data_IF_464088979560
#
_entry.id   IF_464088979560
#
_cell.length_a   1.000
_cell.length_b   1.000
_cell.length_c   1.000
_cell.angle_alpha   90.00
_cell.angle_beta   90.00
_cell.angle_gamma   90.00
#
_symmetry.space_group_name_H-M   'P 1'
#
loop_
_entity.id
_entity.type
_entity.pdbx_description
1 polymer ?
#
# COMPACT_ATOMS: atom_id res chain seq x y z
N UNK A 1 -19.37 -0.33 -7.83
CA UNK A 1 -19.02 0.58 -6.84
C UNK A 1 -18.42 0.03 -5.37
N UNK A 2 -19.00 -1.09 -4.93
CA UNK A 2 -18.47 -1.48 -3.22
C UNK A 2 -16.71 -0.88 -3.40
N UNK A 3 -15.83 -1.18 -3.64
CA UNK A 3 -14.67 -0.75 -3.10
C UNK A 3 -14.29 0.27 -3.51
N UNK A 4 -14.96 0.81 -3.72
CA UNK A 4 -14.91 2.60 -3.99
C UNK A 4 -16.05 3.23 -2.72
N UNK A 5 -16.51 2.51 -2.34
CA UNK A 5 -17.38 2.82 -1.23
C UNK A 5 -16.47 2.63 0.21
N UNK A 6 -15.81 1.77 0.27
CA UNK A 6 -15.13 1.67 1.78
C UNK A 6 -13.36 2.05 1.67
N UNK A 7 -13.04 2.88 0.40
CA UNK A 7 -11.32 2.87 0.32
C UNK A 7 -11.13 4.63 1.13
N UNK A 8 -10.00 4.63 1.99
CA UNK A 8 -9.79 5.34 2.74
C UNK A 8 -10.89 5.10 4.20
N UNK A 9 -11.08 4.48 4.71
CA UNK A 9 -12.11 4.20 5.52
C UNK A 9 -13.44 5.02 5.61
N UNK A 10 -13.90 4.89 4.37
CA UNK A 10 -15.52 5.39 4.20
C UNK A 10 -15.10 6.67 3.59
N UNK A 11 -14.19 7.73 3.05
CA UNK A 11 -13.50 9.00 2.91
C UNK A 11 -12.94 8.91 1.40
N UNK A 12 -12.79 7.83 0.79
CA UNK A 12 -12.80 7.94 -0.48
C UNK A 12 -11.19 8.41 -0.54
N UNK A 13 -9.82 8.31 -0.56
CA UNK A 13 -8.48 8.86 -0.56
C UNK A 13 -8.31 8.70 -2.66
N UNK A 14 -9.04 9.66 -3.09
CA UNK A 14 -9.20 9.65 -4.75
C UNK A 14 -8.24 9.73 -5.28
N UNK A 15 -7.26 10.15 -4.79
CA UNK A 15 -5.93 10.36 -5.74
C UNK A 15 -4.64 11.00 -4.46
N UNK A 16 -3.27 11.12 -5.57
CA UNK A 16 -2.70 12.12 -4.92
C UNK A 16 -2.45 13.06 -5.46
N UNK A 17 -1.51 14.23 -5.08
CA UNK A 17 -0.64 15.47 -5.41
C UNK A 17 0.54 15.51 -6.37
N UNK A 18 1.24 14.10 -6.02
CA UNK A 18 2.49 13.60 -6.61
C UNK A 18 3.50 14.89 -6.30
N UNK A 19 3.38 15.40 -5.34
CA UNK A 19 4.63 16.40 -4.70
C UNK A 19 5.46 15.84 -4.31
N UNK A 20 5.59 14.95 -3.35
CA UNK A 20 6.26 14.10 -2.43
C UNK A 20 7.00 12.79 -3.05
N UNK A 21 6.47 12.65 -4.24
CA UNK A 21 6.91 11.56 -4.87
C UNK A 21 8.37 11.78 -5.69
N UNK A 22 9.06 11.19 -5.41
CA UNK A 22 10.90 11.27 -5.92
C UNK A 22 10.47 10.82 -7.57
N UNK A 23 10.46 9.35 -7.34
CA UNK A 23 9.81 8.29 -8.69
C UNK A 23 8.71 7.49 -8.29
N UNK A 24 8.24 7.35 -9.64
CA UNK A 24 7.06 6.54 -10.08
C UNK A 24 7.18 5.31 -9.09
N UNK A 25 8.56 5.09 -9.66
CA UNK A 25 9.11 3.42 -8.79
C UNK A 25 8.64 3.09 -7.44
N UNK A 26 8.73 4.40 -6.61
CA UNK A 26 8.64 4.10 -5.57
C UNK A 26 7.08 3.81 -5.11
N UNK A 27 6.12 4.32 -5.66
CA UNK A 27 4.91 4.63 -5.37
C UNK A 27 4.09 3.28 -6.45
N UNK A 28 4.45 3.38 -7.47
CA UNK A 28 4.30 1.91 -8.42
C UNK A 28 5.15 0.60 -8.95
N UNK A 29 5.11 0.12 -7.98
CA UNK A 29 6.21 -1.39 -7.89
C UNK A 29 6.08 -1.66 -9.11
N UNK A 30 5.11 -1.88 -9.64
CA UNK A 30 4.75 -2.54 -11.29
C UNK A 30 3.51 -1.79 -11.94
N UNK A 31 4.00 -1.90 -13.07
CA UNK A 31 3.69 -0.41 -13.83
C UNK A 31 3.75 0.68 -13.89
N UNK A 32 4.78 1.24 -13.41
CA UNK A 32 5.84 2.62 -13.77
C UNK A 32 5.51 3.35 -14.40
N UNK A 33 5.98 2.96 -15.85
CA UNK A 33 6.41 2.78 -17.07
C UNK A 33 5.51 3.18 -17.80
N UNK A 34 3.67 2.27 -17.53
CA UNK A 34 2.59 2.48 -18.09
C UNK A 34 1.91 4.20 -17.58
N UNK A 35 2.19 4.18 -15.65
CA UNK A 35 1.76 5.14 -15.59
C UNK A 35 2.53 6.55 -15.49
N UNK A 36 3.37 6.17 -15.85
CA UNK A 36 4.43 8.01 -16.22
C UNK A 36 3.47 8.34 -17.89
N UNK A 37 2.76 7.09 -18.54
CA UNK A 37 2.27 8.23 -19.77
C UNK A 37 1.07 8.10 -19.16
N UNK A 38 -0.02 7.34 -18.30
CA UNK A 38 -1.16 7.33 -17.97
C UNK A 38 -1.40 8.93 -17.41
N UNK A 39 -0.58 9.32 -16.55
CA UNK A 39 -0.57 10.72 -15.34
C UNK A 39 0.04 12.03 -16.46
N UNK A 40 0.60 11.83 -17.36
CA UNK A 40 1.06 12.81 -18.50
C UNK A 40 -0.19 12.62 -19.67
N UNK A 41 -1.12 11.86 -19.54
CA UNK A 41 -2.39 11.93 -20.55
C UNK A 41 -3.83 12.15 -19.38
N UNK A 42 -4.34 12.04 -18.68
CA UNK A 42 -4.78 12.14 -17.43
C UNK A 42 -4.08 12.30 -16.08
N UNK A 43 -4.38 13.66 -15.35
CA UNK A 43 -3.58 13.62 -14.37
C UNK A 43 -4.66 13.96 -13.18
N UNK A 44 -3.85 13.87 -12.20
CA UNK A 44 -4.51 14.44 -10.63
C UNK A 44 -5.14 15.46 -10.80
N UNK A 45 -4.98 16.75 -11.39
CA UNK A 45 -5.55 18.31 -11.43
C UNK A 45 -7.00 18.00 -12.09
N UNK A 46 -6.32 17.34 -13.83
CA UNK A 46 -7.81 16.77 -14.64
C UNK A 46 -8.88 16.17 -13.82
N UNK A 47 -8.25 15.33 -13.20
CA UNK A 47 -9.60 14.15 -12.66
C UNK A 47 -10.19 15.32 -11.06
N UNK A 48 -9.33 15.95 -10.31
CA UNK A 48 -10.27 17.02 -9.47
C UNK A 48 -10.91 18.05 -10.66
N UNK A 49 -10.62 18.31 -11.13
CA UNK A 49 -11.30 19.19 -12.19
C UNK A 49 -12.45 18.74 -12.63
N UNK A 50 -12.69 17.85 -13.17
CA UNK A 50 -13.75 17.30 -13.78
C UNK A 50 -15.08 16.69 -12.57
N UNK A 51 -14.72 16.49 -11.43
CA UNK A 51 -15.16 16.59 -9.82
C UNK A 51 -15.87 17.27 -9.86
N UNK A 52 -15.00 18.75 -9.93
CA UNK A 52 -15.51 19.98 -8.98
C UNK A 52 -16.28 20.85 -10.13
N UNK A 53 -16.10 20.73 -11.28
CA UNK A 53 -17.32 20.95 -12.57
C UNK A 53 -18.62 20.23 -12.10
N UNK A 54 -18.71 19.01 -10.94
CA UNK A 54 -19.98 18.32 -10.89
C UNK A 54 -20.41 18.96 -9.02
N UNK A 55 -19.62 19.39 -8.55
CA UNK A 55 -19.76 20.28 -7.53
C UNK A 55 -19.39 19.53 -6.16
N UNK A 56 -18.14 18.68 -6.36
CA UNK A 56 -17.71 17.75 -5.29
C UNK A 56 -15.99 18.79 -5.05
N UNK A 57 -15.79 19.06 -4.04
CA UNK A 57 -14.91 20.14 -3.48
C UNK A 57 -13.67 18.95 -3.02
N UNK A 58 -12.63 19.37 -3.11
CA UNK A 58 -11.07 18.13 -2.09
C UNK A 58 -10.50 19.13 -1.36
N UNK A 59 -10.20 18.18 -0.52
CA UNK A 59 -9.26 18.38 0.70
C UNK A 59 -7.79 17.68 0.62
N UNK A 60 -6.71 18.31 0.44
CA UNK A 60 -5.34 18.07 0.68
C UNK A 60 -4.91 17.44 1.85
N UNK A 61 -4.81 16.42 2.53
CA UNK A 61 -3.89 15.85 3.74
C UNK A 61 -2.53 15.40 3.28
N UNK A 62 -1.63 15.39 4.40
CA UNK A 62 0.17 14.72 4.67
C UNK A 62 0.12 13.97 3.74
N UNK A 63 1.21 13.98 3.05
CA UNK A 63 1.68 12.79 2.47
C UNK A 63 0.94 13.22 0.76
N UNK A 64 0.55 14.35 0.26
CA UNK A 64 -0.42 14.90 -0.57
C UNK A 64 -1.71 13.56 -0.64
N UNK A 65 -2.12 13.30 -0.03
CA UNK A 65 -3.41 12.52 -0.31
C UNK A 65 -5.00 13.11 -0.34
N UNK A 66 -5.84 13.23 -1.35
CA UNK A 66 -6.28 13.82 -2.09
C UNK A 66 -7.77 13.62 -1.33
N UNK A 67 -8.75 13.78 -0.70
CA UNK A 67 -9.90 13.23 -0.21
C UNK A 67 -11.36 14.12 -0.38
N UNK A 68 -12.28 13.92 -0.64
CA UNK A 68 -13.73 14.50 -1.08
C UNK A 68 -13.53 15.54 0.32
N UNK A 69 -13.75 17.22 -0.01
CA UNK A 69 -13.82 17.63 1.35
C UNK A 69 -15.55 17.53 2.27
N UNK A 70 -16.40 16.79 1.90
CA UNK A 70 -17.47 16.11 2.39
C UNK A 70 -17.15 14.47 3.74
N UNK A 71 -15.51 14.09 3.31
CA UNK A 71 -14.52 12.93 3.45
C UNK A 71 -16.04 11.77 3.94
N UNK A 72 -16.72 11.84 2.52
CA UNK A 72 -17.81 10.55 2.58
C UNK A 72 -17.32 10.05 0.74
N UNK A 73 -16.82 9.01 1.01
CA UNK A 73 -16.85 7.57 -0.19
C UNK A 73 -18.29 8.16 -1.16
N UNK A 74 -19.63 8.14 -0.65
CA UNK A 74 -21.00 7.58 -1.13
C UNK A 74 -20.92 9.08 -2.29
N UNK A 75 -20.51 10.13 -2.31
CA UNK A 75 -21.08 11.79 -2.90
C UNK A 75 -19.49 11.05 -4.20
N UNK A 76 -18.53 10.71 -4.49
CA UNK A 76 -17.77 10.03 -5.38
C UNK A 76 -18.55 8.83 -5.71
N UNK A 77 -19.41 8.54 -5.47
CA UNK A 77 -19.99 7.37 -6.07
C UNK A 77 -21.46 7.99 -6.73
N UNK A 78 -22.28 8.30 -5.75
CA UNK A 78 -23.21 9.33 -6.86
C UNK A 78 -22.66 10.15 -8.07
N UNK A 79 -21.80 10.70 -7.43
CA UNK A 79 -21.61 11.95 -8.67
C UNK A 79 -21.00 11.06 -9.63
N UNK A 80 -20.24 9.51 -9.79
CA UNK A 80 -20.51 8.68 -11.11
C UNK A 80 -21.47 8.30 -11.37
N UNK A 81 -22.57 7.63 -10.59
CA UNK A 81 -23.73 7.33 -11.06
C UNK A 81 -24.34 8.14 -11.90
N UNK A 82 -24.36 9.26 -11.24
CA UNK A 82 -25.44 10.58 -12.09
C UNK A 82 -24.35 10.90 -13.26
N UNK A 83 -23.36 10.66 -13.36
CA UNK A 83 -22.73 10.77 -14.93
C UNK A 83 -23.03 9.53 -15.60
N UNK A 84 -23.57 8.72 -15.62
CA UNK A 84 -24.03 7.40 -16.31
C UNK A 84 -25.22 7.68 -16.79
N UNK A 85 -25.77 9.38 -17.27
CA UNK A 85 -27.15 9.37 -18.18
C UNK A 85 -27.12 8.25 -19.44
N UNK A 86 -28.18 8.00 -19.48
CA UNK A 86 -28.39 6.63 -20.92
C UNK A 86 -27.37 5.85 -21.30
N UNK A 87 -26.86 5.09 -20.06
CA UNK A 87 -25.74 4.21 -20.36
C UNK A 87 -26.57 2.82 -19.37
N UNK A 88 -27.10 2.02 -20.15
CA UNK A 88 -27.43 0.32 -19.25
C UNK A 88 -27.00 -0.16 -18.53
N UNK A 89 -27.17 -0.40 -17.21
CA UNK A 89 -26.46 -0.82 -16.25
C UNK A 89 -27.16 -2.34 -15.91
N UNK A 90 -26.57 -3.38 -16.14
CA UNK A 90 -27.37 -4.69 -15.50
C UNK A 90 -26.48 -4.94 -14.32
N UNK A 91 -26.71 -5.43 -13.50
CA UNK A 91 -26.67 -5.92 -12.30
C UNK A 91 -26.90 -7.16 -11.59
N UNK A 92 -26.19 -7.90 -11.32
CA UNK A 92 -25.81 -9.44 -10.90
C UNK A 92 -26.06 -10.21 -12.08
N UNK A 93 -25.40 -9.90 -13.32
CA UNK A 93 -25.11 -10.57 -14.31
C UNK A 93 -23.52 -10.56 -14.14
N UNK A 94 -23.18 -11.62 -14.50
CA UNK A 94 -22.00 -12.46 -14.71
C UNK A 94 -21.62 -12.72 -16.41
N UNK A 95 -20.61 -12.13 -16.53
CA UNK A 95 -20.33 -12.11 -17.96
C UNK A 95 -19.12 -13.14 -18.13
N UNK A 96 -19.24 -14.12 -19.09
CA UNK A 96 -17.87 -15.40 -18.94
C UNK A 96 -17.35 -15.08 -20.20
N UNK A 97 -18.05 -14.59 -21.59
CA UNK A 97 -17.44 -14.22 -22.32
C UNK A 97 -17.42 -12.66 -23.08
N UNK A 98 -16.64 -11.67 -23.01
CA UNK A 98 -16.90 -10.35 -23.95
C UNK A 98 -18.04 -10.89 -25.31
N UNK A 99 -18.98 -10.22 -25.07
CA UNK A 99 -19.94 -10.42 -26.73
C UNK A 99 -18.97 -9.98 -28.38
N UNK A 100 -19.40 -10.19 -28.94
CA UNK A 100 -19.02 -9.52 -30.18
C UNK A 100 -19.34 -8.04 -30.60
N UNK A 101 -19.39 -7.29 -29.65
CA UNK A 101 -19.63 -5.70 -29.46
C UNK A 101 -18.47 -5.26 -30.10
N UNK A 102 -18.18 -4.21 -30.94
CA UNK A 102 -17.17 -3.22 -31.62
C UNK A 102 -16.31 -2.93 -30.67
N UNK A 103 -16.62 -2.38 -29.59
CA UNK A 103 -15.69 -1.99 -28.28
C UNK A 103 -16.29 -2.57 -27.03
N UNK A 104 -15.56 -3.00 -26.15
CA UNK A 104 -15.16 -4.25 -25.09
C UNK A 104 -14.41 -3.68 -24.23
N UNK A 105 -14.71 -3.17 -22.93
CA UNK A 105 -13.64 -2.45 -21.73
C UNK A 105 -13.41 -3.75 -20.90
N UNK A 106 -12.25 -4.24 -20.53
CA UNK A 106 -12.23 -5.00 -19.33
C UNK A 106 -12.18 -4.16 -18.14
N UNK A 107 -12.80 -4.00 -17.31
CA UNK A 107 -12.57 -3.08 -15.86
C UNK A 107 -13.04 -4.13 -14.69
N UNK A 108 -12.67 -5.11 -14.54
CA UNK A 108 -13.07 -6.22 -13.31
C UNK A 108 -12.60 -6.03 -12.10
N UNK A 109 -11.45 -5.15 -12.51
CA UNK A 109 -10.02 -5.23 -11.05
C UNK A 109 -10.06 -6.51 -10.78
N UNK A 110 -9.41 -6.96 -9.51
CA UNK A 110 -8.35 -7.63 -9.32
C UNK A 110 -9.20 -8.80 -8.73
N UNK A 111 -8.24 -10.05 -8.10
CA UNK A 111 -9.24 -11.30 -7.56
C UNK A 111 -10.17 -12.30 -8.39
N UNK A 112 -10.87 -12.31 -8.14
CA UNK A 112 -12.33 -13.25 -8.79
C UNK A 112 -12.53 -12.56 -9.88
N UNK A 113 -12.81 -11.31 -9.70
CA UNK A 113 -13.01 -10.47 -11.12
C UNK A 113 -12.34 -10.85 -12.58
N UNK A 114 -11.11 -11.64 -12.11
CA UNK A 114 -10.21 -11.63 -13.54
C UNK A 114 -10.47 -13.28 -14.21
N UNK A 115 -11.50 -13.95 -13.52
CA UNK A 115 -11.81 -15.08 -14.21
C UNK A 115 -12.04 -15.07 -15.85
N UNK A 116 -12.83 -13.96 -16.09
CA UNK A 116 -13.10 -13.30 -17.45
C UNK A 116 -11.91 -13.39 -18.17
N UNK A 117 -10.57 -13.20 -17.82
CA UNK A 117 -9.34 -13.07 -18.56
C UNK A 117 -9.04 -14.46 -19.22
N UNK A 118 -9.67 -15.84 -18.47
CA UNK A 118 -9.03 -17.17 -18.74
C UNK A 118 -8.88 -17.29 -20.41
N UNK A 119 -10.02 -17.00 -20.81
CA UNK A 119 -10.29 -17.04 -22.16
C UNK A 119 -10.01 -16.08 -23.32
N UNK A 120 -9.11 -15.09 -22.92
CA UNK A 120 -8.68 -13.76 -23.99
C UNK A 120 -7.41 -14.15 -24.10
N UNK A 121 -6.93 -13.62 -25.44
CA UNK A 121 -6.01 -14.13 -26.01
C UNK A 121 -4.41 -12.85 -25.03
N UNK A 122 -4.46 -12.68 -23.76
CA UNK A 122 -3.69 -11.88 -23.25
C UNK A 122 -2.55 -13.02 -22.01
N UNK A 123 -1.60 -12.39 -21.93
CA UNK A 123 -0.60 -13.16 -20.57
C UNK A 123 -1.08 -12.74 -19.39
N UNK A 124 -1.29 -13.66 -18.71
CA UNK A 124 -1.54 -13.04 -16.77
C UNK A 124 -0.70 -13.47 -16.01
N UNK A 125 -0.67 -12.28 -15.82
CA UNK A 125 0.49 -12.42 -14.37
C UNK A 125 -0.44 -12.86 -13.55
N UNK A 126 0.05 -13.87 -12.70
CA UNK A 126 -0.35 -14.89 -11.74
C UNK A 126 -0.43 -13.15 -10.69
N UNK A 127 -2.29 -13.10 -10.29
CA UNK A 127 -2.50 -12.25 -9.27
C UNK A 127 -1.94 -12.53 -7.79
N UNK A 128 -1.19 -11.90 -6.99
CA UNK A 128 -1.41 -12.35 -5.28
C UNK A 128 -1.41 -10.88 -4.42
N UNK A 129 -1.94 -10.77 -3.84
CA UNK A 129 -2.61 -9.81 -2.49
C UNK A 129 -1.16 -8.88 -2.59
N UNK A 130 -1.57 -7.76 -2.42
CA UNK A 130 -0.72 -6.35 -2.34
C UNK A 130 -1.36 -5.78 -1.05
N UNK A 131 -0.75 -4.45 -0.28
CA UNK A 131 -1.17 -3.97 0.56
C UNK A 131 -1.95 -4.71 1.72
N UNK A 132 -1.36 -5.98 2.35
CA UNK A 132 -1.52 -6.25 3.51
C UNK A 132 -0.78 -6.16 4.83
N UNK A 133 -1.50 -6.46 5.84
CA UNK A 133 -1.06 -6.69 7.37
C UNK A 133 -0.42 -7.92 7.48
N UNK A 134 0.58 -8.14 8.60
CA UNK A 134 1.62 -8.85 8.61
C UNK A 134 0.89 -9.73 9.64
N UNK A 135 0.81 -10.75 10.15
CA UNK A 135 0.80 -11.63 11.30
C UNK A 135 2.26 -11.88 11.68
N UNK A 136 2.44 -11.66 12.93
CA UNK A 136 3.70 -11.14 13.57
C UNK A 136 4.18 -12.95 14.62
N UNK A 137 5.11 -13.65 14.46
CA UNK A 137 6.00 -14.67 15.42
C UNK A 137 7.18 -13.80 15.47
N UNK A 138 7.74 -14.61 16.82
CA UNK A 138 8.92 -14.40 17.97
C UNK A 138 10.23 -15.58 17.17
N UNK A 139 9.34 -16.50 16.25
CA UNK A 139 10.01 -17.61 15.98
C UNK A 139 9.30 -18.08 14.45
N UNK A 140 10.31 -19.16 13.58
CA UNK A 140 9.82 -19.63 12.08
C UNK A 140 8.81 -20.43 12.76
N UNK A 141 8.84 -21.14 13.71
CA UNK A 141 7.70 -21.91 13.82
C UNK A 141 6.28 -21.11 14.37
N UNK A 142 6.31 -20.09 14.17
CA UNK A 142 5.17 -19.38 14.63
C UNK A 142 4.60 -19.26 16.00
N UNK A 143 3.62 -18.90 15.87
CA UNK A 143 3.34 -18.45 17.11
C UNK A 143 2.66 -16.91 17.14
N UNK A 144 1.81 -16.59 18.06
CA UNK A 144 2.04 -15.05 18.22
C UNK A 144 3.09 -14.19 19.12
N UNK A 145 3.20 -13.26 18.65
CA UNK A 145 4.90 -12.84 18.97
C UNK A 145 4.06 -12.05 19.82
N UNK A 146 5.09 -11.50 21.28
CA UNK A 146 5.10 -11.18 22.52
C UNK A 146 5.10 -9.66 22.17
N UNK A 147 5.27 -9.21 20.89
CA UNK A 147 5.20 -7.57 20.46
C UNK A 147 3.62 -7.42 20.26
N UNK A 148 2.73 -7.96 19.90
CA UNK A 148 1.13 -8.23 20.03
C UNK A 148 0.50 -7.47 21.35
N UNK A 149 1.33 -7.65 21.89
CA UNK A 149 0.92 -6.98 23.75
C UNK A 149 0.86 -5.54 23.96
N UNK A 150 1.66 -4.60 22.81
CA UNK A 150 1.64 -3.60 22.81
C UNK A 150 0.42 -2.92 21.60
N UNK A 151 -0.53 -3.80 21.46
CA UNK A 151 -1.61 -3.22 20.65
C UNK A 151 -1.84 -1.78 20.75
N UNK A 152 -2.45 -1.28 19.64
CA UNK A 152 -2.45 0.57 19.95
C UNK A 152 -1.24 1.19 19.59
N UNK A 153 -0.31 0.57 19.85
CA UNK A 153 0.74 1.46 20.51
C UNK A 153 1.32 2.30 18.27
N UNK A 154 2.08 3.24 18.43
CA UNK A 154 2.19 3.63 17.01
C UNK A 154 3.64 3.96 17.10
N UNK A 155 4.72 3.51 16.51
CA UNK A 155 5.87 4.31 16.52
C UNK A 155 6.56 4.37 14.89
N UNK A 156 7.01 5.53 14.54
CA UNK A 156 7.94 5.48 13.15
C UNK A 156 8.87 4.44 13.36
N UNK A 157 9.16 3.88 12.03
CA UNK A 157 10.29 2.63 12.22
C UNK A 157 10.60 2.42 10.80
N UNK A 158 11.59 1.43 10.51
CA UNK A 158 11.79 1.06 9.15
C UNK A 158 11.85 -0.72 9.18
N UNK A 159 11.33 -1.18 7.98
CA UNK A 159 10.95 -2.29 8.02
C UNK A 159 12.10 -3.35 7.18
N UNK A 160 12.52 -4.49 7.04
CA UNK A 160 13.41 -5.04 5.95
C UNK A 160 12.71 -6.71 6.11
N UNK A 161 12.89 -7.07 5.05
CA UNK A 161 13.08 -8.43 4.50
C UNK A 161 14.42 -9.10 4.75
N UNK A 162 14.90 -9.33 5.71
CA UNK A 162 16.31 -9.95 5.44
C UNK A 162 17.56 -10.64 4.13
N UNK A 163 17.80 -10.88 3.66
CA UNK A 163 18.53 -11.28 2.73
C UNK A 163 18.22 -10.69 1.21
N UNK A 164 17.67 -9.67 1.40
CA UNK A 164 16.84 -8.82 -0.31
C UNK A 164 16.58 -8.02 0.40
N UNK A 165 16.16 -6.77 -1.17
CA UNK A 165 16.65 -4.90 -1.34
C UNK A 165 15.48 -4.72 -0.33
N UNK A 166 13.97 -5.39 0.08
CA UNK A 166 12.87 -5.11 0.50
C UNK A 166 12.98 -4.03 1.90
N UNK A 167 12.57 -3.40 1.33
CA UNK A 167 12.97 -2.12 2.62
C UNK A 167 11.64 -0.71 2.40
N UNK A 168 10.88 -0.80 3.87
CA UNK A 168 9.99 0.62 3.80
C UNK A 168 10.22 1.27 5.17
N UNK A 169 9.68 2.42 5.21
CA UNK A 169 9.93 3.43 6.03
C UNK A 169 8.52 3.58 6.19
N UNK A 170 8.33 4.73 7.75
CA UNK A 170 6.72 5.24 7.75
C UNK A 170 6.24 4.70 9.17
N UNK A 171 5.25 5.12 9.65
CA UNK A 171 4.49 4.55 10.74
C UNK A 171 4.32 3.20 10.93
N UNK A 172 4.42 2.74 12.07
CA UNK A 172 4.56 1.59 11.88
C UNK A 172 3.08 0.92 13.21
N UNK A 173 2.11 0.40 13.43
CA UNK A 173 0.97 0.06 14.10
C UNK A 173 1.10 -0.76 14.33
N UNK A 174 1.10 -1.04 16.07
CA UNK A 174 1.27 -2.90 16.44
C UNK A 174 -0.09 -2.98 17.03
N UNK A 175 -1.14 -4.21 15.87
CA UNK A 175 -1.96 -4.34 16.40
C UNK A 175 -1.63 -5.97 17.66
N UNK A 176 -3.34 -6.54 17.58
CA UNK A 176 -3.32 -7.54 18.62
C UNK A 176 -2.97 -9.36 17.47
N UNK A 177 -2.68 -9.36 16.74
CA UNK A 177 -2.13 -10.03 15.35
C UNK A 177 -0.84 -10.02 14.79
N UNK A 178 -0.33 -8.46 14.79
CA UNK A 178 1.20 -8.49 14.43
C UNK A 178 1.23 -7.14 13.77
N UNK A 179 1.21 -6.55 12.28
CA UNK A 179 1.89 -5.49 12.56
C UNK A 179 0.96 -4.55 11.15
N UNK A 180 0.56 -3.48 11.27
CA UNK A 180 -0.26 -2.65 10.28
C UNK A 180 0.67 -1.29 9.60
N UNK A 181 -0.47 -0.38 9.09
CA UNK A 181 0.59 1.10 9.07
C UNK A 181 1.13 1.31 8.04
N UNK A 182 1.25 2.40 7.31
CA UNK A 182 1.95 2.76 6.50
C UNK A 182 3.35 1.72 6.18
N UNK A 183 4.22 1.00 7.04
CA UNK A 183 5.65 1.00 6.55
C UNK A 183 5.32 -0.71 6.28
N UNK A 184 4.34 -1.19 7.04
CA UNK A 184 4.06 -2.54 7.07
C UNK A 184 3.22 -2.21 5.69
N UNK A 185 2.13 -1.91 5.24
CA UNK A 185 1.25 -1.78 3.51
C UNK A 185 2.23 -2.01 2.65
N UNK A 186 3.36 -0.74 3.11
CA UNK A 186 4.43 -0.58 1.45
C UNK A 186 5.58 -1.52 1.68
N UNK A 187 5.64 -2.24 2.76
CA UNK A 187 6.81 -3.23 2.23
C UNK A 187 6.08 -4.64 2.08
N UNK A 188 4.43 -4.75 2.18
CA UNK A 188 3.93 -5.89 1.70
C UNK A 188 3.69 -5.30 -0.16
N UNK A 189 3.46 -4.53 -0.10
CA UNK A 189 3.10 -3.79 -1.47
C UNK A 189 4.34 -4.47 -2.51
N UNK A 190 5.77 -3.96 -1.99
CA UNK A 190 7.33 -3.91 -2.66
C UNK A 190 7.69 -4.97 -3.10
N UNK A 191 7.17 -5.89 -1.71
CA UNK A 191 7.99 -7.58 -1.69
C UNK A 191 6.31 -8.74 -2.06
N UNK A 192 5.37 -8.06 -2.71
CA UNK A 192 4.20 -8.79 -2.17
C UNK A 192 4.22 -9.93 -3.29
N UNK A 193 5.27 -10.74 -4.19
CA UNK A 193 5.37 -11.25 -4.97
C UNK A 193 6.39 -12.45 -4.21
N UNK A 194 7.68 -11.77 -3.41
CA UNK A 194 8.53 -12.75 -2.92
C UNK A 194 7.98 -12.88 -1.50
N UNK A 195 6.85 -12.67 -0.99
CA UNK A 195 6.23 -12.58 0.06
C UNK A 195 5.09 -14.22 -0.49
N UNK A 196 4.38 -13.98 -1.55
CA UNK A 196 3.50 -15.32 -2.14
C UNK A 196 4.30 -16.33 -1.97
N UNK A 197 5.36 -16.34 -2.78
CA UNK A 197 6.15 -17.05 -3.46
C UNK A 197 6.39 -18.06 -2.11
N UNK A 198 6.94 -17.69 -0.82
CA UNK A 198 7.38 -17.91 0.15
C UNK A 198 6.71 -18.15 1.12
N UNK A 199 4.94 -18.27 0.78
CA UNK A 199 3.94 -18.59 1.43
C UNK A 199 3.34 -17.62 2.62
N UNK A 200 3.73 -16.73 2.42
CA UNK A 200 3.44 -15.79 3.18
C UNK A 200 4.69 -15.66 4.93
N UNK A 201 5.24 -16.28 4.78
CA UNK A 201 6.26 -16.80 6.08
C UNK A 201 7.52 -16.22 5.69
N UNK A 202 8.14 -15.49 6.51
CA UNK A 202 9.28 -14.94 6.31
C UNK A 202 9.43 -14.14 6.95
N UNK A 203 11.80 -13.83 7.17
CA UNK A 203 11.92 -13.17 8.44
C UNK A 203 11.56 -11.94 7.75
N UNK A 204 11.41 -10.99 9.26
CA UNK A 204 11.48 -9.63 9.04
C UNK A 204 12.08 -8.87 10.38
N UNK A 205 12.80 -7.62 9.99
CA UNK A 205 13.97 -7.27 10.47
C UNK A 205 13.11 -5.84 10.85
N UNK A 206 12.97 -5.19 12.06
CA UNK A 206 12.28 -4.05 12.76
C UNK A 206 13.52 -3.13 13.04
N UNK A 207 13.92 -1.94 12.70
CA UNK A 207 14.51 -0.65 12.73
C UNK A 207 13.58 0.60 13.66
N UNK A 208 13.68 0.20 15.27
CA UNK A 208 12.63 0.92 16.14
C UNK A 208 12.87 2.57 15.53
N UNK A 209 14.09 2.98 14.87
CA UNK A 209 14.52 4.66 15.18
C UNK A 209 15.26 4.57 14.01
N UNK A 210 15.24 5.82 12.72
CA UNK A 210 15.87 5.92 11.75
C UNK A 210 16.76 7.35 12.16
N UNK A 211 17.72 6.85 12.98
CA UNK A 211 18.97 7.39 13.67
C UNK A 211 20.21 6.61 12.67
N UNK A 212 21.57 6.69 12.77
CA UNK A 212 22.40 6.26 12.69
C UNK A 212 22.96 5.34 13.93
N UNK A 213 23.86 4.25 14.01
CA UNK A 213 23.85 3.80 15.40
C UNK A 213 24.78 4.82 16.30
N UNK A 214 25.41 6.19 15.82
CA UNK A 214 26.08 6.77 16.91
C UNK A 214 25.08 7.79 17.29
N UNK A 215 24.27 8.15 16.76
CA UNK A 215 23.23 9.25 17.12
C UNK A 215 22.28 8.55 17.65
N UNK A 216 22.28 7.21 17.72
CA UNK A 216 21.08 6.73 18.64
C UNK A 216 21.77 6.35 20.18
N UNK A 217 23.29 5.92 19.83
CA UNK A 217 24.47 5.73 21.50
C UNK A 217 24.50 7.46 22.01
N UNK A 218 24.78 8.49 21.38
CA UNK A 218 24.77 9.69 21.96
C UNK A 218 23.38 9.98 22.65
N UNK A 219 21.79 9.77 21.77
CA UNK A 219 20.86 10.24 22.53
C UNK A 219 20.58 8.96 23.73
N UNK A 220 20.83 7.81 24.04
CA UNK A 220 21.13 6.97 25.27
C UNK A 220 21.74 7.41 26.23
N UNK A 221 23.16 7.87 25.79
CA UNK A 221 23.91 8.49 27.06
C UNK A 221 23.81 9.93 27.51
N UNK A 222 23.05 10.35 26.62
CA UNK A 222 22.13 12.03 27.14
C UNK A 222 21.50 11.39 27.96
N UNK A 223 20.40 10.72 27.95
CA UNK A 223 19.84 10.16 28.64
C UNK A 223 20.31 9.77 30.12
N UNK A 224 21.39 8.43 29.94
CA UNK A 224 22.30 8.11 31.12
C UNK A 224 22.99 8.98 31.43
N UNK A 225 22.95 10.41 31.26
CA UNK A 225 24.10 11.43 31.59
C UNK A 225 22.92 12.26 32.45
N UNK A 226 21.87 12.79 31.94
CA UNK A 226 20.74 13.81 32.66
C UNK A 226 20.07 12.97 33.96
N UNK A 227 19.97 11.23 33.71
CA UNK A 227 19.18 10.98 34.74
C UNK A 227 19.88 9.70 35.31
N UNK A 228 20.85 9.56 35.97
CA UNK A 228 22.06 8.70 36.20
C UNK A 228 21.37 7.71 37.59
N UNK A 229 20.54 8.12 37.89
CA UNK A 229 19.95 6.95 39.40
C UNK A 229 18.48 6.54 39.16
N UNK A 230 17.79 7.43 38.19
CA UNK A 230 16.54 7.10 37.84
C UNK A 230 16.66 5.67 36.86
N UNK A 231 15.66 4.83 36.95
CA UNK A 231 15.42 3.39 36.77
C UNK A 231 15.14 4.02 35.07
N UNK A 232 15.70 2.73 33.86
CA UNK A 232 16.11 2.67 32.72
C UNK A 232 14.47 2.82 32.13
N UNK A 233 13.47 2.25 32.66
CA UNK A 233 12.05 2.21 32.38
C UNK A 233 11.66 3.81 32.17
N UNK A 234 12.08 4.71 33.19
CA UNK A 234 11.51 6.07 33.70
C UNK A 234 11.80 7.16 33.09
N UNK A 235 13.07 6.46 32.32
CA UNK A 235 13.54 8.05 31.48
C UNK A 235 14.04 7.07 30.04
N UNK A 236 13.76 7.56 29.36
CA UNK A 236 14.20 7.23 27.54
C UNK A 236 14.64 8.14 26.51
N UNK A 237 15.07 8.12 25.56
CA UNK A 237 14.96 8.67 24.49
C UNK A 237 13.33 9.36 23.97
N UNK A 238 13.65 10.55 23.52
CA UNK A 238 12.63 11.13 22.89
C UNK A 238 12.01 10.23 21.35
N UNK A 239 10.86 10.49 21.77
CA UNK A 239 10.23 9.79 20.00
C UNK A 239 9.44 8.51 20.30
N UNK A 240 10.24 7.84 21.19
CA UNK A 240 9.92 6.18 21.83
C UNK A 240 8.84 6.67 23.06
N UNK A 241 7.57 5.81 23.12
CA UNK A 241 6.09 5.87 23.93
C UNK A 241 6.95 4.85 24.87
N UNK A 242 6.39 5.16 26.21
CA UNK A 242 7.17 4.38 27.52
C UNK A 242 6.99 3.06 27.19
N UNK A 243 5.71 2.19 26.56
CA UNK A 243 5.47 1.16 26.52
C UNK A 243 6.78 0.38 25.76
N UNK A 244 6.58 1.15 24.65
CA UNK A 244 7.74 0.23 23.49
C UNK A 244 8.88 0.34 23.98
N UNK A 245 9.48 1.25 25.03
CA UNK A 245 10.57 1.46 25.49
C UNK A 245 10.92 0.12 26.61
N UNK A 246 9.69 -0.12 27.31
CA UNK A 246 9.70 -0.97 28.53
C UNK A 246 10.21 -2.26 27.38
N UNK A 247 8.96 -2.54 26.71
CA UNK A 247 9.41 -3.59 26.02
C UNK A 247 10.77 -4.08 25.14
N UNK A 248 11.51 -3.27 24.65
CA UNK A 248 12.80 -2.89 23.99
C UNK A 248 14.19 -3.58 25.08
N UNK A 249 13.87 -2.80 26.41
CA UNK A 249 14.45 -3.17 27.64
C UNK A 249 14.72 -4.33 27.91
N UNK A 250 13.38 -5.18 27.48
CA UNK A 250 13.38 -6.34 28.26
C UNK A 250 13.66 -7.13 26.97
N UNK A 251 13.51 -7.28 25.54
CA UNK A 251 13.98 -7.47 24.12
C UNK A 251 15.35 -7.92 24.44
N UNK A 252 15.93 -6.67 25.20
CA UNK A 252 17.49 -6.66 25.28
C UNK A 252 18.01 -7.25 26.54
N UNK A 253 17.47 -7.94 27.44
CA UNK A 253 17.72 -8.55 28.53
C UNK A 253 18.33 -7.63 29.92
N UNK A 254 17.85 -6.89 30.08
CA UNK A 254 18.29 -5.34 30.60
C UNK A 254 17.49 -6.24 31.45
N UNK A 255 17.77 -6.26 33.08
CA UNK A 255 17.34 -6.44 34.29
C UNK A 255 16.41 -5.42 34.65
N UNK A 256 14.95 -5.81 35.29
CA UNK A 256 14.40 -4.85 36.12
C UNK A 256 14.71 -4.12 36.97
N UNK A 257 14.22 -2.72 37.23
CA UNK A 257 14.82 -1.74 38.31
C UNK A 257 16.28 -1.47 38.14
N UNK A 258 17.06 -1.82 37.33
CA UNK A 258 18.18 -1.19 36.84
C UNK A 258 18.37 0.49 36.57
N UNK A 259 19.38 0.93 37.25
CA UNK A 259 19.29 2.56 37.12
C UNK A 259 20.28 2.69 36.11
N UNK A 260 20.43 3.79 35.35
CA UNK A 260 20.93 4.26 34.42
C UNK A 260 22.61 4.28 34.73
N UNK A 261 23.10 4.36 35.93
CA UNK A 261 24.42 4.42 36.36
C UNK A 261 24.86 2.98 35.92
N UNK A 262 24.36 2.20 36.25
CA UNK A 262 24.40 0.30 36.45
C UNK A 262 24.56 0.05 34.74
N UNK A 263 24.05 0.75 33.73
CA UNK A 263 24.04 0.61 32.31
C UNK A 263 25.28 0.04 31.80
N UNK A 264 26.15 -0.64 31.64
CA UNK A 264 27.15 -0.78 31.14
C UNK A 264 27.30 -1.43 29.84
N UNK A 265 28.43 -1.06 28.79
CA UNK A 265 28.50 -0.88 27.44
C UNK A 265 28.36 -2.66 27.11
N UNK A 266 27.94 -3.57 27.59
CA UNK A 266 27.34 -4.60 27.30
C UNK A 266 26.16 -4.29 26.98
N UNK A 267 25.45 -3.97 28.41
CA UNK A 267 24.08 -4.12 27.94
C UNK A 267 23.69 -2.49 26.83
N UNK A 268 24.02 -1.70 27.31
CA UNK A 268 24.27 -0.34 25.90
C UNK A 268 24.26 -1.13 24.51
N UNK A 269 25.21 -2.00 23.98
CA UNK A 269 25.17 -2.45 23.08
C UNK A 269 24.10 -3.39 22.65
N UNK A 270 23.97 -4.52 23.33
CA UNK A 270 22.71 -5.01 23.75
C UNK A 270 21.14 -4.33 23.09
N UNK A 271 20.85 -3.24 23.87
CA UNK A 271 20.30 -1.98 23.52
C UNK A 271 19.75 -1.69 21.91
N UNK A 272 20.94 -1.06 21.85
CA UNK A 272 21.73 -0.58 20.31
C UNK A 272 21.29 -1.31 19.47
N UNK A 273 21.63 -2.54 19.73
CA UNK A 273 21.45 -3.66 18.49
C UNK A 273 19.90 -4.51 18.54
N UNK A 274 19.14 -4.30 19.91
CA UNK A 274 17.65 -4.30 19.78
C UNK A 274 17.03 -2.94 19.13
N UNK A 275 17.48 -2.22 18.99
CA UNK A 275 16.84 -0.99 18.09
C UNK A 275 16.89 -1.06 16.79
N UNK A 276 18.15 -1.45 16.63
CA UNK A 276 18.79 -1.21 15.43
C UNK A 276 18.04 -2.53 14.38
N UNK A 277 17.97 -3.12 14.74
CA UNK A 277 17.79 -4.33 13.83
C UNK A 277 17.10 -5.59 15.25
N UNK A 278 16.07 -5.55 15.82
CA UNK A 278 15.00 -6.51 16.20
C UNK A 278 13.95 -7.54 15.33
N UNK A 279 14.63 -8.96 15.57
CA UNK A 279 14.41 -9.83 14.73
C UNK A 279 12.57 -10.81 14.66
N UNK A 280 12.34 -10.41 13.70
CA UNK A 280 10.92 -11.47 13.74
C UNK A 280 10.56 -12.23 12.68
N UNK A 281 9.69 -12.22 12.63
CA UNK A 281 9.02 -13.25 11.47
C UNK A 281 7.18 -12.98 11.18
N UNK A 282 7.28 -12.95 10.08
CA UNK A 282 6.21 -12.57 9.12
C UNK A 282 5.52 -14.81 9.03
N UNK A 283 4.42 -14.51 10.17
CA UNK A 283 3.86 -16.20 10.02
C UNK A 283 2.48 -15.90 9.03
N UNK A 284 2.23 -14.97 8.61
CA UNK A 284 0.91 -14.83 7.36
C UNK A 284 0.78 -13.92 7.24
N UNK A 285 -0.20 -13.49 6.09
CA UNK A 285 -1.33 -12.27 6.25
C UNK A 285 -2.83 -12.11 6.77
N UNK A 286 -2.99 -11.57 7.10
CA UNK A 286 -4.56 -11.03 7.74
C UNK A 286 -5.67 -11.33 6.47
N UNK A 287 -6.79 -11.87 7.12
CA UNK A 287 -7.50 -12.41 6.49
C UNK A 287 -8.70 -11.47 6.08
N UNK A 288 -8.43 -9.96 6.47
CA UNK A 288 -9.31 -9.14 5.95
C UNK A 288 -9.23 -8.91 4.17
N UNK A 289 -10.36 -9.34 3.68
CA UNK A 289 -10.04 -9.55 2.79
C UNK A 289 -10.42 -8.48 1.61
N UNK A 290 -11.25 -7.45 1.86
CA UNK A 290 -11.97 -5.93 1.41
C UNK A 290 -11.09 -5.17 1.06
N UNK A 291 -9.80 -4.70 1.41
CA UNK A 291 -8.83 -4.08 1.50
C UNK A 291 -7.40 -4.25 0.66
N UNK A 292 -7.44 -5.32 0.27
CA UNK A 292 -6.27 -5.82 -0.68
C UNK A 292 -6.48 -5.64 -2.10
N UNK A 293 -5.29 -5.23 -2.85
CA UNK A 293 -5.32 -4.72 -3.93
C UNK A 293 -4.40 -5.75 -4.92
N UNK A 294 -4.65 -6.18 -5.51
CA UNK A 294 -4.30 -7.36 -6.73
C UNK A 294 -2.81 -7.09 -6.97
N UNK A 295 -1.52 -7.27 -6.83
CA UNK A 295 -0.18 -8.02 -7.78
C UNK A 295 -0.32 -8.46 -9.09
N UNK A 296 -0.68 -8.26 -9.65
CA UNK A 296 -0.65 -8.80 -11.77
C UNK A 296 -1.93 -8.72 -11.73
N UNK A 297 -2.14 -9.14 -13.01
CA UNK A 297 -3.38 -9.19 -13.67
C UNK A 297 -2.91 -9.26 -15.46
N UNK A 298 -3.42 -8.49 -16.03
CA UNK A 298 -3.04 -8.69 -17.17
C UNK A 298 -1.62 -8.22 -17.62
N UNK A 299 -0.95 -8.76 -18.21
CA UNK A 299 0.84 -8.60 -18.51
C UNK A 299 0.52 -7.53 -19.30
N UNK A 300 1.39 -5.75 -19.28
CA UNK A 300 1.64 -5.23 -20.12
C UNK A 300 2.06 -5.27 -21.06
N UNK A 301 2.69 -6.46 -21.76
CA UNK A 301 3.22 -7.25 -22.59
C UNK A 301 1.91 -7.09 -23.63
N UNK A 302 0.97 -7.41 -23.27
CA UNK A 302 -0.50 -7.83 -24.41
C UNK A 302 -1.21 -6.95 -24.72
N UNK A 303 -0.69 -5.70 -24.36
CA UNK A 303 -1.46 -4.66 -24.18
C UNK A 303 -0.37 -3.01 -25.06
N UNK A 304 -1.37 -2.50 -26.02
CA UNK A 304 -0.65 -1.44 -26.50
C UNK A 304 -1.11 -0.29 -25.48
N UNK A 305 0.58 0.05 -25.26
CA UNK A 305 0.72 1.20 -23.98
C UNK A 305 0.46 2.53 -23.92
N UNK A 306 -0.56 2.81 -25.39
CA UNK A 306 -1.19 4.32 -25.36
C UNK A 306 -2.36 4.07 -25.78
N UNK A 307 -3.33 2.86 -26.06
CA UNK A 307 -4.37 3.02 -25.90
C UNK A 307 -4.99 1.88 -25.08
N UNK A 308 -4.22 0.91 -24.75
CA UNK A 308 -4.62 -0.08 -23.69
C UNK A 308 -5.51 -0.77 -24.23
N UNK A 309 -5.57 -0.99 -25.68
CA UNK A 309 -5.79 -2.13 -26.28
C UNK A 309 -5.38 -3.33 -26.54
N UNK A 310 -6.31 -4.33 -26.34
CA UNK A 310 -5.25 -5.84 -26.64
C UNK A 310 -4.45 -5.75 -28.14
N UNK A 311 -3.16 -6.31 -28.17
CA UNK A 311 -2.20 -6.38 -29.02
C UNK A 311 -3.50 -7.81 -30.42
N UNK A 312 -3.70 -8.83 -29.97
CA UNK A 312 -4.32 -9.59 -30.13
C UNK A 312 -5.60 -9.98 -30.75
N UNK A 313 -6.29 -9.15 -29.98
CA UNK A 313 -7.92 -8.91 -30.05
C UNK A 313 -8.45 -7.04 -30.74
N UNK A 314 -8.63 -6.41 -31.70
CA UNK A 314 -9.16 -5.39 -32.22
C UNK A 314 -10.62 -4.88 -30.80
N UNK A 315 -10.47 -4.00 -30.88
CA UNK A 315 -11.44 -3.60 -30.09
C UNK A 315 -11.60 -3.76 -28.66
N UNK A 316 -10.82 -4.85 -28.12
CA UNK A 316 -10.73 -5.26 -26.68
C UNK A 316 -9.53 -4.65 -26.20
N UNK A 317 -10.18 -3.69 -24.95
CA UNK A 317 -9.78 -2.81 -24.08
C UNK A 317 -9.27 -3.06 -22.31
N UNK A 318 -8.57 -2.50 -21.41
CA UNK A 318 -8.49 -2.95 -20.30
C UNK A 318 -8.08 -2.04 -19.58
N UNK A 319 -8.62 -1.59 -18.61
CA UNK A 319 -8.10 -0.53 -17.33
C UNK A 319 -8.24 -0.63 -16.21
N UNK A 320 -7.61 0.11 -15.24
CA UNK A 320 -7.95 -0.06 -13.32
C UNK A 320 -6.89 -1.31 -13.30
N UNK A 321 -7.16 -2.28 -11.96
CA UNK A 321 -6.61 -3.17 -11.10
C UNK A 321 -6.74 -4.12 -11.84
N UNK A 322 -7.25 -4.33 -13.36
CA UNK A 322 -7.30 -5.26 -14.57
C UNK A 322 -6.09 -6.08 -14.48
N UNK A 323 -5.48 -4.79 -15.11
CA UNK A 323 -3.57 -4.27 -15.22
C UNK A 323 -3.04 -5.18 -14.34
N UNK A 324 -1.58 -5.68 -14.91
CA UNK A 324 -0.70 -5.56 -14.10
C UNK A 324 -0.04 -4.44 -13.74
N UNK A 325 -0.95 -3.52 -12.74
CA UNK A 325 -0.33 -2.08 -12.48
C UNK A 325 -1.21 -2.36 -10.60
N UNK A 326 -0.15 -2.09 -9.69
CA UNK A 326 -0.28 -1.60 -8.70
C UNK A 326 0.52 -0.90 -7.98
N UNK A 327 -0.30 -0.12 -7.24
CA UNK A 327 0.77 0.91 -6.19
C UNK A 327 0.80 0.71 -4.75
N UNK A 328 1.64 1.72 -4.08
CA UNK A 328 1.24 1.58 -2.47
C UNK A 328 0.25 2.13 -2.14
N UNK A 329 -0.53 2.22 -1.28
CA UNK A 329 -1.46 3.38 -0.30
C UNK A 329 -1.04 4.85 -0.58
N UNK A 330 -2.36 5.44 -0.45
CA UNK A 330 -2.00 7.35 -0.94
C UNK A 330 -2.80 7.19 -1.98
N UNK A 331 -3.98 6.50 -2.20
CA UNK A 331 -4.90 7.19 -3.32
C UNK A 331 -4.22 6.82 -4.76
N UNK A 332 -2.90 6.29 -5.19
CA UNK A 332 -2.29 6.51 -5.96
C UNK A 332 -3.02 5.10 -7.08
N UNK A 333 -3.47 3.84 -6.42
CA UNK A 333 -4.30 2.63 -7.10
C UNK A 333 -5.44 3.53 -7.45
N UNK A 334 -5.79 4.37 -7.54
CA UNK A 334 -7.52 4.94 -7.68
C UNK A 334 -7.10 5.93 -9.11
N UNK A 335 -6.46 6.90 -8.66
CA UNK A 335 -5.25 7.30 -9.79
C UNK A 335 -4.89 6.81 -11.11
N UNK A 336 -4.07 5.43 -10.92
CA UNK A 336 -3.96 4.58 -12.24
C UNK A 336 -5.47 3.73 -12.45
N UNK A 337 -6.90 3.88 -11.54
CA UNK A 337 -7.69 3.09 -12.42
C UNK A 337 -8.30 4.26 -13.22
N UNK A 338 -8.44 6.12 -13.10
CA UNK A 338 -8.60 7.00 -13.56
C UNK A 338 -8.28 7.35 -14.82
N UNK A 339 -6.62 7.40 -14.47
CA UNK A 339 -5.88 7.87 -15.90
C UNK A 339 -6.20 6.55 -17.01
N UNK A 340 -5.84 5.42 -16.66
CA UNK A 340 -6.25 4.29 -17.50
C UNK A 340 -7.46 3.64 -18.13
N UNK A 341 -8.58 4.81 -17.83
CA UNK A 341 -10.14 4.70 -17.96
C UNK A 341 -10.39 5.76 -19.24
N UNK A 342 -9.20 6.66 -18.29
CA UNK A 342 -9.41 7.49 -19.08
C UNK A 342 -8.70 7.89 -21.02
N UNK A 343 -7.37 6.97 -20.49
CA UNK A 343 -6.92 6.60 -22.25
C UNK A 343 -7.78 5.70 -22.81
N UNK A 344 -8.42 4.71 -22.39
CA UNK A 344 -9.44 3.95 -23.24
C UNK A 344 -10.73 4.84 -23.86
N UNK A 345 -11.17 5.25 -23.16
CA UNK A 345 -12.75 6.46 -23.76
C UNK A 345 -11.96 7.21 -24.58
N UNK A 346 -11.15 8.13 -24.53
CA UNK A 346 -10.70 8.82 -25.28
C UNK A 346 -10.01 8.42 -26.55
N UNK A 347 -9.39 6.81 -26.31
CA UNK A 347 -9.20 6.08 -28.19
C UNK A 347 -10.14 5.70 -28.28
N UNK A 348 -11.70 5.21 -27.50
CA UNK A 348 -12.44 4.89 -27.98
C UNK A 348 -13.50 5.83 -29.34
N UNK A 349 -13.14 7.08 -28.29
CA UNK A 349 -14.15 8.23 -28.75
C UNK A 349 -13.33 8.85 -30.26
N UNK A 350 -11.85 8.90 -30.35
CA UNK A 350 -11.81 9.04 -31.36
C UNK A 350 -11.84 8.29 -32.36
N UNK A 351 -11.95 6.62 -32.85
CA UNK A 351 -11.72 5.70 -33.39
C UNK A 351 -13.54 5.74 -33.92
N UNK A 352 -14.26 6.11 -33.17
CA UNK A 352 -16.01 6.49 -33.61
C UNK A 352 -15.80 7.86 -33.98
N UNK A 353 -15.53 8.83 -33.82
CA UNK A 353 -15.74 9.96 -34.64
C UNK A 353 -15.00 9.66 -35.96
N UNK A 354 -14.08 8.74 -36.40
CA UNK A 354 -12.81 9.23 -37.42
C UNK A 354 -14.20 7.82 -38.25
N UNK A 355 -15.00 7.04 -38.17
CA UNK A 355 -15.38 5.53 -38.69
C UNK A 355 -16.52 6.70 -39.22
N UNK A 356 -16.31 7.28 -40.33
CA UNK A 356 -17.26 8.07 -41.01
C UNK A 356 -18.20 7.28 -41.70
N UNK A 357 -19.44 6.82 -41.83
CA UNK A 357 -20.57 5.96 -42.30
C UNK A 357 -20.63 6.60 -43.30
#
# INVERSE_FOLDING_TARGET
MAKLAVTGGGRCNISNTFEEVRSLEEVYPRGSRLMKRALAEFSPEMLLDWFRQRGVDFITEEGGRIFPASQDAGEIVRTLLGALDGVRIECNTRVENPGDSAFTVITTGGGKGMDILKNLPVEIVQPVPSLFTFNLSDSPQGGRSRLCSLMGTSSEAVLSVPGTSFRSEGDLLITDWGLSGPAALRLSSHAARHLADCGYKSPLQIRWINLPEDGLRAAINDVKTANPRKMLKSAHPEGISSRLWEYLLDRAGIREGMVWAELGSKGLNRLVQTFLADNYYISGKTRFRDEFVSCGGVGISSVNMKTLECKERAGLFFAGEVLDVDAVTGGFNLQAAWSTAYIVAKTIINRYDTQDF
#
